data_IF_683611999360
#
_entry.id   IF_683611999360
#
_cell.length_a   1.000
_cell.length_b   1.000
_cell.length_c   1.000
_cell.angle_alpha   90.00
_cell.angle_beta   90.00
_cell.angle_gamma   90.00
#
_symmetry.space_group_name_H-M   'P 1'
#
loop_
_entity.id
_entity.type
_entity.pdbx_description
1 polymer ?
#
# COMPACT_ATOMS: atom_id res chain seq x y z
N UNK A 1 -37.67 8.42 -33.89
CA UNK A 1 -38.48 6.94 -34.01
C UNK A 1 -37.75 5.88 -33.48
N UNK A 2 -38.05 5.43 -32.26
CA UNK A 2 -38.93 5.50 -31.46
C UNK A 2 -39.24 6.03 -30.03
N UNK A 3 -40.17 6.68 -30.05
CA UNK A 3 -40.68 7.39 -28.80
C UNK A 3 -41.79 6.43 -27.57
N UNK A 4 -42.01 7.13 -26.24
CA UNK A 4 -42.84 6.55 -25.18
C UNK A 4 -41.66 5.36 -24.07
N UNK A 5 -41.84 6.28 -22.84
CA UNK A 5 -43.06 6.69 -22.56
C UNK A 5 -43.00 7.17 -21.00
N UNK A 6 -43.20 8.58 -20.86
CA UNK A 6 -43.04 9.46 -19.37
C UNK A 6 -45.16 8.97 -18.55
N UNK A 7 -44.66 8.97 -17.48
CA UNK A 7 -45.63 9.14 -16.62
C UNK A 7 -46.78 7.93 -16.01
N UNK A 8 -46.35 7.78 -14.70
CA UNK A 8 -47.51 7.20 -13.94
C UNK A 8 -47.21 7.95 -12.33
N UNK A 9 -46.62 8.82 -11.84
CA UNK A 9 -47.67 9.90 -11.31
C UNK A 9 -47.58 9.44 -9.53
N UNK A 10 -47.98 10.39 -8.25
CA UNK A 10 -47.07 10.98 -7.23
C UNK A 10 -47.87 10.11 -5.86
N UNK A 11 -46.91 10.68 -5.20
CA UNK A 11 -47.51 10.70 -3.57
C UNK A 11 -46.91 12.21 -3.19
N UNK A 12 -47.78 13.08 -2.87
CA UNK A 12 -47.95 13.53 -1.50
C UNK A 12 -48.42 13.09 -0.69
N UNK A 13 -47.09 13.53 0.78
CA UNK A 13 -48.53 13.97 2.14
C UNK A 13 -47.62 14.32 2.96
N UNK A 14 -47.61 15.58 3.13
CA UNK A 14 -48.45 16.50 4.12
C UNK A 14 -47.32 16.38 5.53
N UNK A 15 -47.50 17.60 5.92
CA UNK A 15 -47.08 17.87 7.35
C UNK A 15 -48.06 17.17 8.33
N UNK A 16 -47.00 16.59 9.25
CA UNK A 16 -47.76 16.68 10.63
C UNK A 16 -46.41 16.57 11.71
N UNK A 17 -46.75 17.58 12.17
CA UNK A 17 -46.16 17.98 13.64
C UNK A 17 -47.14 16.92 14.64
N UNK A 18 -46.71 16.32 15.25
CA UNK A 18 -46.79 15.71 16.74
C UNK A 18 -45.71 14.73 17.40
N UNK A 19 -44.93 15.75 18.60
CA UNK A 19 -43.98 15.33 19.37
C UNK A 19 -44.46 13.83 19.66
N UNK A 20 -43.72 12.81 19.99
CA UNK A 20 -43.95 11.87 20.93
C UNK A 20 -42.07 11.45 21.16
N UNK A 21 -41.50 11.29 22.38
CA UNK A 21 -40.65 11.35 22.72
C UNK A 21 -40.44 9.85 23.10
N UNK A 22 -40.04 8.49 22.54
CA UNK A 22 -39.02 7.52 23.31
C UNK A 22 -38.20 7.16 22.26
N UNK A 23 -37.10 7.19 22.93
CA UNK A 23 -35.84 6.40 22.39
C UNK A 23 -35.34 5.76 21.24
N UNK A 24 -35.53 6.26 19.97
CA UNK A 24 -35.10 5.61 18.66
C UNK A 24 -33.55 5.41 18.65
N UNK A 25 -32.79 4.83 18.93
CA UNK A 25 -31.72 4.21 18.77
C UNK A 25 -31.87 4.51 16.94
N UNK A 26 -30.82 5.94 16.43
CA UNK A 26 -30.54 6.64 15.21
C UNK A 26 -29.93 5.26 14.70
N UNK A 27 -30.13 4.59 13.88
CA UNK A 27 -30.02 3.47 12.55
C UNK A 27 -29.22 4.63 11.43
N UNK A 28 -28.06 4.51 11.26
CA UNK A 28 -27.45 4.84 10.10
C UNK A 28 -26.66 3.49 9.34
N UNK A 29 -27.40 3.09 8.30
CA UNK A 29 -27.06 2.29 7.34
C UNK A 29 -26.05 3.43 6.36
N UNK A 30 -24.82 3.14 6.15
CA UNK A 30 -23.85 3.05 5.40
C UNK A 30 -25.04 3.12 4.02
N UNK A 31 -24.92 3.73 3.16
CA UNK A 31 -25.60 3.74 1.63
C UNK A 31 -25.17 4.38 0.44
N UNK A 32 -24.73 3.76 -1.07
CA UNK A 32 -24.59 4.85 -2.27
C UNK A 32 -25.12 5.89 -2.52
N UNK A 33 -24.63 6.90 -2.51
CA UNK A 33 -25.32 7.73 -2.69
C UNK A 33 -25.13 8.72 -1.65
N UNK A 34 -24.69 8.56 -0.16
CA UNK A 34 -24.94 9.59 0.84
C UNK A 34 -24.08 10.64 0.37
N UNK A 35 -24.53 12.08 1.00
CA UNK A 35 -23.99 13.02 1.07
C UNK A 35 -23.61 13.49 2.25
N UNK A 36 -22.53 13.85 2.60
CA UNK A 36 -21.67 14.70 3.56
C UNK A 36 -21.33 16.30 3.60
N UNK A 37 -21.89 16.85 4.45
CA UNK A 37 -21.38 18.41 4.28
C UNK A 37 -19.65 18.89 5.30
N UNK A 38 -19.43 18.37 5.83
CA UNK A 38 -18.06 18.35 6.15
C UNK A 38 -17.37 16.59 6.09
N UNK A 39 -16.02 16.87 6.10
CA UNK A 39 -14.60 15.82 6.50
C UNK A 39 -15.29 15.02 7.97
N UNK A 40 -15.15 15.82 9.02
CA UNK A 40 -15.96 15.03 10.32
C UNK A 40 -16.52 14.54 10.28
N UNK A 41 -18.08 14.75 9.66
CA UNK A 41 -18.72 14.10 9.66
C UNK A 41 -19.30 13.24 9.16
N UNK A 42 -18.34 12.94 7.57
CA UNK A 42 -17.92 11.88 6.71
C UNK A 42 -16.86 11.14 7.82
N UNK A 43 -16.27 11.29 8.32
CA UNK A 43 -15.00 10.38 9.22
C UNK A 43 -15.95 9.89 10.56
N UNK A 44 -16.50 10.28 11.09
CA UNK A 44 -17.77 10.06 12.21
C UNK A 44 -18.61 8.54 11.90
N UNK A 45 -19.19 8.93 10.53
CA UNK A 45 -20.16 7.79 9.87
C UNK A 45 -19.61 6.73 9.70
N UNK A 46 -18.54 6.63 8.89
CA UNK A 46 -17.34 5.59 8.86
C UNK A 46 -16.95 5.12 9.69
N UNK A 47 -16.53 5.83 10.39
CA UNK A 47 -15.86 5.19 11.81
C UNK A 47 -16.40 4.62 12.66
N UNK A 48 -18.09 5.10 12.84
CA UNK A 48 -18.73 4.27 13.76
C UNK A 48 -19.38 3.68 13.11
N UNK A 49 -19.75 3.13 11.63
CA UNK A 49 -20.24 2.16 10.63
C UNK A 49 -19.22 0.89 10.40
N UNK A 50 -17.74 1.41 10.59
CA UNK A 50 -17.14 0.28 10.88
C UNK A 50 -16.96 -0.14 12.47
N UNK A 51 -16.87 0.81 13.50
CA UNK A 51 -17.00 0.00 14.37
C UNK A 51 -17.98 -0.57 14.59
N UNK A 52 -19.21 -1.01 13.86
CA UNK A 52 -20.39 -1.49 14.06
C UNK A 52 -20.55 -2.72 13.25
N UNK A 53 -19.45 -2.54 11.66
CA UNK A 53 -19.44 -3.73 11.05
C UNK A 53 -18.16 -4.52 11.23
N UNK A 54 -17.37 -3.71 12.05
CA UNK A 54 -15.85 -4.39 12.47
C UNK A 54 -16.64 -5.43 13.50
N UNK A 55 -16.15 -6.75 13.48
CA UNK A 55 -16.23 -7.51 13.92
C UNK A 55 -15.89 -7.70 15.22
N UNK A 56 -16.05 -7.20 16.24
CA UNK A 56 -16.12 -6.54 17.86
C UNK A 56 -15.51 -7.59 18.58
N UNK A 57 -14.69 -8.52 18.31
CA UNK A 57 -14.18 -9.30 18.32
C UNK A 57 -13.45 -9.49 19.66
N UNK A 58 -12.59 -8.31 20.39
CA UNK A 58 -12.45 -7.99 21.43
C UNK A 58 -13.23 -7.61 22.37
N UNK A 59 -14.42 -7.41 22.08
CA UNK A 59 -15.19 -7.10 22.92
C UNK A 59 -16.30 -8.33 23.26
N UNK A 60 -16.17 -8.95 22.16
CA UNK A 60 -16.77 -10.88 22.51
C UNK A 60 -15.90 -11.53 23.29
N UNK A 61 -14.42 -11.42 23.05
CA UNK A 61 -13.26 -12.37 23.48
C UNK A 61 -12.77 -11.86 24.99
N UNK A 62 -12.99 -10.44 25.16
CA UNK A 62 -12.71 -9.77 26.49
C UNK A 62 -11.26 -9.98 26.82
N UNK A 63 -11.10 -10.41 28.09
CA UNK A 63 -9.93 -10.87 28.64
C UNK A 63 -9.07 -11.85 27.71
N UNK A 64 -9.43 -13.15 26.85
CA UNK A 64 -9.06 -13.80 26.34
C UNK A 64 -8.57 -13.43 24.94
N UNK A 65 -9.03 -12.30 24.03
CA UNK A 65 -8.73 -11.77 23.19
C UNK A 65 -7.30 -11.61 22.84
N UNK A 66 -5.99 -11.62 23.40
CA UNK A 66 -4.76 -11.29 23.74
C UNK A 66 -4.00 -12.97 23.35
N UNK A 67 -5.05 -13.57 24.12
CA UNK A 67 -4.62 -15.15 23.56
C UNK A 67 -5.16 -15.53 22.47
N UNK A 68 -6.15 -15.38 22.41
CA UNK A 68 -6.65 -15.55 20.72
C UNK A 68 -5.84 -15.17 19.58
N UNK A 69 -5.72 -13.37 19.43
CA UNK A 69 -4.51 -12.78 18.38
C UNK A 69 -3.61 -13.72 18.73
N UNK A 70 -2.58 -14.08 19.25
CA UNK A 70 -1.39 -15.13 19.42
C UNK A 70 -1.70 -16.43 18.84
N UNK A 71 -2.44 -17.35 19.37
CA UNK A 71 -2.82 -18.44 18.42
C UNK A 71 -3.34 -18.24 16.92
N UNK A 72 -3.95 -16.97 16.71
CA UNK A 72 -4.79 -16.81 15.66
C UNK A 72 -3.38 -16.50 14.67
N UNK A 73 -2.12 -15.61 14.90
CA UNK A 73 -0.95 -15.44 14.27
C UNK A 73 -0.81 -16.85 13.88
N UNK A 74 -0.15 -17.21 14.81
CA UNK A 74 0.16 -18.87 14.76
C UNK A 74 -0.60 -19.76 13.55
N UNK A 75 -1.56 -19.90 13.76
CA UNK A 75 -2.34 -20.65 12.59
C UNK A 75 -1.63 -20.30 11.29
N UNK A 76 -2.31 -18.48 11.30
CA UNK A 76 -2.14 -17.51 9.80
C UNK A 76 -1.06 -17.95 9.51
N UNK A 77 -0.08 -17.96 10.07
CA UNK A 77 1.60 -17.79 9.38
C UNK A 77 2.22 -19.18 9.09
N UNK A 78 1.34 -20.04 9.42
CA UNK A 78 1.66 -21.61 9.33
C UNK A 78 1.70 -21.70 7.46
N UNK A 79 2.70 -22.77 7.40
CA UNK A 79 3.48 -22.70 5.86
C UNK A 79 2.58 -23.95 5.22
N UNK A 80 2.31 -24.72 6.02
CA UNK A 80 1.70 -26.29 5.62
C UNK A 80 -0.29 -26.47 5.72
N UNK A 81 -0.63 -26.30 4.66
CA UNK A 81 -2.19 -26.38 4.26
C UNK A 81 -2.90 -27.37 5.29
N UNK A 82 -2.55 -28.61 5.28
CA UNK A 82 -3.37 -29.60 6.45
C UNK A 82 -2.73 -29.14 7.71
N UNK A 83 -1.86 -28.76 7.86
CA UNK A 83 -1.68 -28.67 9.63
C UNK A 83 -2.86 -27.19 9.54
N UNK A 84 -2.72 -26.21 9.06
CA UNK A 84 -3.40 -24.69 8.76
C UNK A 84 -4.95 -25.42 9.28
N UNK A 85 -5.62 -26.23 8.39
CA UNK A 85 -7.11 -26.58 8.08
C UNK A 85 -7.21 -26.83 10.09
N UNK A 86 -6.57 -28.23 10.64
CA UNK A 86 -6.71 -28.49 11.82
C UNK A 86 -6.43 -27.46 12.76
N UNK A 87 -5.34 -26.96 12.61
CA UNK A 87 -5.33 -26.22 14.17
C UNK A 87 -6.14 -24.68 14.03
N UNK A 88 -7.11 -24.80 12.25
CA UNK A 88 -7.57 -23.57 12.29
C UNK A 88 -9.61 -23.98 13.04
N UNK A 89 -9.67 -25.50 13.01
CA UNK A 89 -10.44 -25.93 13.57
C UNK A 89 -10.40 -26.46 14.65
N UNK A 90 -9.46 -26.69 15.52
CA UNK A 90 -9.07 -26.61 16.98
C UNK A 90 -9.19 -24.71 17.52
N UNK A 91 -9.19 -23.79 16.58
CA UNK A 91 -9.25 -22.35 17.29
C UNK A 91 -10.38 -22.01 17.26
N UNK A 92 -11.17 -22.28 15.61
CA UNK A 92 -12.71 -22.31 16.23
C UNK A 92 -13.39 -22.93 17.45
N UNK A 93 -12.94 -24.49 17.62
CA UNK A 93 -13.55 -25.00 18.96
C UNK A 93 -12.78 -24.18 20.59
N UNK A 94 -11.65 -23.47 20.45
CA UNK A 94 -11.33 -22.91 21.62
C UNK A 94 -12.33 -21.54 21.72
N UNK A 95 -12.43 -21.03 20.74
CA UNK A 95 -12.82 -19.76 20.67
C UNK A 95 -14.23 -19.58 20.06
N UNK A 96 -15.49 -20.41 20.66
CA UNK A 96 -16.67 -20.91 19.83
C UNK A 96 -17.32 -19.34 19.44
N UNK A 97 -17.41 -18.33 20.27
CA UNK A 97 -17.89 -16.70 20.33
C UNK A 97 -17.27 -16.39 19.05
N UNK A 98 -15.85 -16.49 18.77
CA UNK A 98 -15.46 -15.74 17.64
C UNK A 98 -15.91 -17.13 16.26
N UNK A 99 -16.66 -17.59 16.49
CA UNK A 99 -16.87 -18.75 15.33
C UNK A 99 -17.39 -18.30 13.96
N UNK A 100 -18.12 -17.40 14.39
CA UNK A 100 -18.84 -16.57 13.09
C UNK A 100 -17.76 -15.60 12.14
N UNK A 101 -17.01 -14.90 12.99
CA UNK A 101 -16.09 -14.07 12.68
C UNK A 101 -14.86 -15.12 11.75
N UNK A 102 -14.30 -16.10 12.18
CA UNK A 102 -13.75 -17.54 11.41
C UNK A 102 -13.77 -17.59 10.32
N UNK A 103 -15.24 -18.33 10.45
CA UNK A 103 -15.87 -18.53 9.59
C UNK A 103 -16.27 -17.94 8.13
N UNK A 104 -16.32 -16.71 8.34
CA UNK A 104 -16.48 -15.30 7.40
C UNK A 104 -15.14 -15.00 6.58
N UNK A 105 -14.08 -14.88 7.66
CA UNK A 105 -13.11 -14.94 7.26
C UNK A 105 -11.74 -15.59 6.51
N UNK A 106 -12.33 -16.96 6.62
CA UNK A 106 -11.70 -18.14 6.08
C UNK A 106 -12.07 -18.22 4.77
N UNK A 107 -13.49 -18.08 4.71
CA UNK A 107 -13.94 -17.44 2.98
C UNK A 107 -12.96 -16.95 1.65
N UNK A 108 -12.33 -16.03 2.71
CA UNK A 108 -10.83 -15.08 2.16
C UNK A 108 -10.00 -15.38 2.04
N UNK A 109 -9.20 -16.89 2.47
CA UNK A 109 -8.08 -17.15 3.48
C UNK A 109 -6.95 -16.86 2.16
N UNK A 110 -7.41 -17.24 0.72
CA UNK A 110 -6.59 -16.85 -0.34
C UNK A 110 -5.59 -15.83 -0.49
N UNK A 111 -6.59 -14.42 -0.09
CA UNK A 111 -5.89 -13.12 0.25
C UNK A 111 -4.96 -13.24 1.69
N UNK A 112 -4.94 -13.97 2.37
CA UNK A 112 -4.11 -13.48 3.88
C UNK A 112 -3.96 -14.48 4.60
N UNK A 113 -3.89 -16.12 4.46
CA UNK A 113 -3.64 -17.03 5.08
C UNK A 113 -2.16 -17.54 3.76
N UNK A 114 -1.06 -17.58 5.00
CA UNK A 114 0.28 -17.79 4.85
C UNK A 114 0.26 -18.92 3.91
N UNK A 115 -0.26 -20.21 4.21
CA UNK A 115 -0.13 -21.72 3.11
C UNK A 115 -0.74 -20.90 1.96
N UNK A 116 -1.49 -20.28 1.47
CA UNK A 116 -1.89 -19.61 0.24
C UNK A 116 -1.13 -18.52 -0.07
N UNK A 117 -0.45 -17.40 0.50
CA UNK A 117 -0.24 -17.01 0.34
C UNK A 117 1.16 -17.10 -0.36
N UNK A 118 1.77 -17.95 0.63
CA UNK A 118 3.48 -18.27 0.23
C UNK A 118 4.00 -18.96 -1.18
N UNK A 119 2.77 -19.13 -1.79
CA UNK A 119 2.81 -19.92 -3.48
C UNK A 119 3.02 -18.84 -4.68
N UNK A 120 2.43 -17.63 -4.15
CA UNK A 120 2.90 -15.99 -4.42
C UNK A 120 3.66 -15.52 -4.54
N UNK A 121 4.95 -15.68 -5.50
CA UNK A 121 6.19 -14.53 -5.28
C UNK A 121 5.56 -12.79 -5.38
N UNK A 122 5.34 -12.33 -4.13
CA UNK A 122 4.87 -11.13 -4.40
C UNK A 122 6.73 -10.48 -4.04
N UNK A 123 7.13 -9.75 -5.53
CA UNK A 123 7.92 -9.20 -5.26
C UNK A 123 8.57 -8.05 -4.69
N UNK A 124 8.14 -8.05 -3.26
CA UNK A 124 8.39 -6.85 -2.63
C UNK A 124 7.42 -6.31 -2.07
N UNK A 125 5.97 -6.47 -2.58
CA UNK A 125 4.49 -6.12 -2.51
C UNK A 125 3.99 -6.21 -1.15
N UNK A 126 4.16 -7.13 -0.33
CA UNK A 126 4.62 -7.11 1.12
C UNK A 126 4.62 -6.03 1.91
N UNK A 127 5.75 -5.35 1.61
CA UNK A 127 6.84 -4.31 2.13
C UNK A 127 5.46 -3.05 2.22
N UNK A 128 4.76 -2.83 3.54
CA UNK A 128 4.04 -1.32 3.58
C UNK A 128 4.36 -0.41 2.96
N UNK A 129 6.03 -0.19 3.24
CA UNK A 129 7.06 0.82 2.76
C UNK A 129 6.30 1.76 1.68
N UNK A 130 5.79 1.73 0.34
CA UNK A 130 5.51 2.39 -0.60
C UNK A 130 4.21 2.61 -0.44
N UNK A 131 3.00 2.11 -0.02
CA UNK A 131 1.95 2.65 0.58
C UNK A 131 2.09 3.63 1.66
N UNK A 132 2.70 3.40 2.97
CA UNK A 132 3.06 3.84 3.86
C UNK A 132 3.78 5.75 3.54
N UNK A 133 4.81 5.32 2.44
CA UNK A 133 5.36 6.76 1.79
C UNK A 133 4.17 7.18 0.90
N UNK A 134 3.46 6.61 0.13
CA UNK A 134 2.73 7.60 -0.74
C UNK A 134 1.34 8.00 0.46
N UNK A 135 0.90 7.13 1.43
CA UNK A 135 0.14 7.66 2.62
C UNK A 135 0.75 8.90 3.25
N UNK A 136 1.89 8.71 3.65
CA UNK A 136 2.58 10.13 4.26
C UNK A 136 2.41 11.30 3.40
N UNK A 137 3.00 11.16 1.94
CA UNK A 137 2.96 12.24 0.96
C UNK A 137 1.37 12.48 0.93
N UNK A 138 0.59 12.34 0.76
CA UNK A 138 -1.31 12.21 0.78
C UNK A 138 -1.26 12.99 2.01
N UNK A 139 -1.28 12.87 3.02
CA UNK A 139 -1.02 13.50 4.43
C UNK A 139 -0.82 14.54 4.46
N UNK A 140 0.56 14.89 4.15
CA UNK A 140 1.27 16.18 3.91
C UNK A 140 0.43 17.02 3.22
N UNK A 141 -0.22 16.80 2.00
CA UNK A 141 -0.60 17.79 1.15
C UNK A 141 -2.42 17.97 2.26
N UNK A 142 -3.20 17.09 2.40
CA UNK A 142 -4.36 17.48 3.18
C UNK A 142 -4.31 18.01 4.29
N UNK A 143 -3.45 17.62 5.72
CA UNK A 143 -2.80 18.22 6.61
C UNK A 143 -1.82 19.89 6.72
N UNK A 144 -0.87 19.78 5.99
CA UNK A 144 -0.32 21.00 6.29
C UNK A 144 -0.35 21.52 5.19
N UNK A 145 -0.79 21.66 3.77
CA UNK A 145 -1.16 22.24 2.36
C UNK A 145 -2.68 23.31 2.43
N UNK A 146 -2.94 24.07 2.57
CA UNK A 146 -4.41 24.66 1.74
C UNK A 146 -4.13 24.66 0.58
N UNK A 147 -4.38 23.31 -0.46
CA UNK A 147 -4.86 23.16 -1.54
C UNK A 147 -6.25 22.43 -1.73
N UNK A 148 -6.93 23.00 -2.62
CA UNK A 148 -8.35 22.56 -3.28
C UNK A 148 -8.14 20.83 -3.42
N UNK A 149 -9.28 20.10 -3.76
CA UNK A 149 -9.57 19.00 -4.26
C UNK A 149 -8.77 18.82 -5.35
N UNK A 150 -9.45 19.42 -6.81
CA UNK A 150 -8.79 19.78 -7.97
C UNK A 150 -7.50 19.86 -7.95
N UNK A 151 -6.81 20.80 -7.04
CA UNK A 151 -5.28 20.68 -7.12
C UNK A 151 -4.50 19.51 -6.61
N UNK A 152 -4.87 19.23 -5.73
CA UNK A 152 -4.39 17.94 -5.23
C UNK A 152 -4.88 16.55 -6.57
N UNK A 153 -5.98 16.78 -6.68
CA UNK A 153 -6.10 15.63 -7.93
C UNK A 153 -5.01 15.72 -9.49
N UNK A 154 -4.23 17.22 -9.55
CA UNK A 154 -3.64 17.73 -10.63
C UNK A 154 -2.56 17.34 -9.98
N UNK A 155 -2.00 17.43 -8.47
CA UNK A 155 -0.65 16.70 -7.58
C UNK A 155 -0.53 15.16 -8.40
N UNK A 156 -1.27 14.59 -7.66
CA UNK A 156 -1.58 13.35 -7.94
C UNK A 156 -1.40 12.79 -9.32
N UNK A 157 -2.32 13.45 -10.49
CA UNK A 157 -2.33 12.93 -11.64
C UNK A 157 -0.17 13.07 -12.54
N UNK A 158 0.48 14.33 -11.84
CA UNK A 158 1.53 14.77 -11.78
C UNK A 158 2.16 13.76 -11.64
N UNK A 159 2.01 13.39 -10.76
CA UNK A 159 3.26 12.03 -9.70
C UNK A 159 3.01 10.91 -10.48
N UNK A 160 2.12 10.34 -10.79
CA UNK A 160 2.07 9.25 -11.66
C UNK A 160 2.06 9.21 -13.15
N UNK A 161 2.23 10.40 -13.49
CA UNK A 161 2.58 10.62 -15.02
C UNK A 161 4.24 10.78 -14.82
N UNK A 162 4.77 11.11 -13.65
CA UNK A 162 6.20 11.27 -13.62
C UNK A 162 6.98 9.08 -12.94
N UNK A 163 5.89 8.76 -12.78
CA UNK A 163 6.32 7.45 -12.38
C UNK A 163 6.14 6.83 -13.39
N UNK A 164 5.20 7.16 -14.06
CA UNK A 164 4.71 6.38 -15.41
C UNK A 164 6.32 6.16 -16.24
N UNK A 165 6.89 7.22 -16.37
CA UNK A 165 8.10 7.85 -17.12
C UNK A 165 9.49 7.28 -16.61
N UNK A 166 9.62 6.81 -15.12
CA UNK A 166 10.26 6.28 -15.21
C UNK A 166 10.56 4.66 -14.93
N UNK A 167 9.36 4.23 -15.07
CA UNK A 167 9.19 2.70 -15.34
C UNK A 167 9.15 2.59 -16.26
N UNK A 168 9.19 3.40 -17.32
CA UNK A 168 9.66 3.37 -19.26
C UNK A 168 10.57 3.41 -19.34
N UNK A 169 11.12 4.62 -18.60
CA UNK A 169 13.06 4.44 -18.60
C UNK A 169 13.84 3.14 -17.94
N UNK A 170 13.52 2.65 -17.09
CA UNK A 170 13.51 1.38 -16.22
C UNK A 170 13.32 0.62 -17.40
N UNK A 171 12.35 0.16 -18.17
CA UNK A 171 12.01 -0.84 -19.23
C UNK A 171 12.94 -0.57 -20.44
N UNK A 172 13.02 0.46 -20.72
CA UNK A 172 14.03 1.70 -21.66
C UNK A 172 15.76 0.50 -21.54
N UNK A 173 15.90 1.10 -20.62
CA UNK A 173 17.13 0.47 -20.18
C UNK A 173 17.29 -1.12 -20.00
N UNK A 174 16.60 -1.67 -19.74
CA UNK A 174 16.32 -3.70 -19.11
C UNK A 174 16.39 -3.67 -20.91
N UNK A 175 16.02 -3.20 -22.02
CA UNK A 175 16.16 -3.68 -23.41
C UNK A 175 17.12 -3.10 -24.16
N UNK A 176 17.61 -2.29 -24.08
CA UNK A 176 19.03 -1.88 -24.31
C UNK A 176 20.25 -3.32 -24.22
N UNK A 177 20.20 -4.01 -25.39
CA UNK A 177 20.98 -5.14 -25.66
C UNK A 177 22.64 -4.61 -24.92
N UNK A 178 22.80 -5.16 -23.71
CA UNK A 178 24.03 -5.18 -23.39
C UNK A 178 24.93 -5.60 -24.46
N UNK A 179 25.70 -5.27 -25.75
CA UNK A 179 26.55 -5.86 -26.20
C UNK A 179 28.00 -5.82 -25.23
N UNK A 180 27.87 -7.45 -24.32
CA UNK A 180 29.29 -7.73 -23.62
C UNK A 180 29.86 -8.12 -25.23
N UNK A 181 30.49 -6.97 -25.68
CA UNK A 181 31.73 -6.99 -26.52
C UNK A 181 32.77 -7.90 -25.22
N UNK A 182 33.53 -9.12 -25.84
CA UNK A 182 34.42 -9.30 -25.00
C UNK A 182 35.66 -8.22 -24.25
N UNK A 183 35.45 -8.29 -23.11
CA UNK A 183 36.29 -7.24 -22.13
C UNK A 183 35.98 -5.94 -22.30
N UNK A 184 34.74 -5.65 -21.25
CA UNK A 184 34.56 -4.28 -20.98
C UNK A 184 35.58 -3.54 -20.67
N UNK A 185 35.84 -1.99 -21.43
CA UNK A 185 36.74 -0.99 -20.96
C UNK A 185 36.91 -1.14 -19.60
N UNK A 186 36.18 -1.31 -19.04
CA UNK A 186 36.08 -0.62 -17.28
C UNK A 186 37.28 -2.68 -16.81
N UNK A 187 36.82 -3.65 -17.18
CA UNK A 187 37.60 -4.60 -17.00
C UNK A 187 39.12 -4.77 -17.41
N UNK A 188 39.45 -3.73 -18.05
CA UNK A 188 40.29 -3.82 -19.02
C UNK A 188 41.27 -3.07 -18.10
N UNK A 189 40.83 -1.47 -18.04
CA UNK A 189 41.22 -0.12 -17.37
C UNK A 189 41.48 -0.63 -15.61
N UNK A 190 40.90 -1.47 -14.88
CA UNK A 190 40.97 -1.65 -13.88
C UNK A 190 41.06 -2.93 -13.18
N UNK A 191 42.01 -3.82 -14.44
CA UNK A 191 42.50 -4.93 -14.07
C UNK A 191 43.09 -5.55 -13.05
N UNK A 192 43.93 -4.62 -12.30
CA UNK A 192 44.75 -4.58 -11.00
C UNK A 192 43.77 -4.44 -9.54
N UNK A 193 42.35 -3.72 -10.27
CA UNK A 193 41.36 -3.76 -8.96
C UNK A 193 40.62 -4.83 -8.62
N UNK A 194 40.22 -5.12 -10.19
CA UNK A 194 39.38 -6.42 -10.56
C UNK A 194 39.95 -7.75 -9.46
N UNK A 195 41.38 -7.62 -9.84
CA UNK A 195 42.05 -8.64 -9.52
C UNK A 195 42.17 -8.51 -7.58
N UNK A 196 42.59 -8.27 -7.11
CA UNK A 196 42.28 -8.04 -5.82
C UNK A 196 40.83 -7.92 -4.92
N UNK A 197 39.67 -7.13 -5.97
CA UNK A 197 38.43 -8.03 -5.82
C UNK A 197 38.25 -9.53 -5.17
N UNK A 198 38.72 -10.13 -6.39
CA UNK A 198 38.28 -11.29 -6.79
C UNK A 198 38.98 -12.48 -5.54
N UNK A 199 40.04 -11.63 -5.34
CA UNK A 199 40.50 -12.19 -4.21
C UNK A 199 39.76 -12.26 -2.38
N UNK A 200 39.22 -10.94 -2.45
CA UNK A 200 38.88 -11.05 -0.94
C UNK A 200 37.57 -10.81 -0.77
N UNK A 201 36.41 -10.90 -2.05
CA UNK A 201 34.91 -10.66 -2.38
C UNK A 201 34.37 -11.77 -2.31
N UNK A 202 33.42 -11.78 -1.48
CA UNK A 202 32.52 -13.23 -1.94
C UNK A 202 31.80 -13.02 -3.69
N UNK A 203 31.31 -14.15 -4.11
CA UNK A 203 30.69 -13.70 -5.07
C UNK A 203 29.65 -13.03 -5.29
N UNK A 204 28.66 -12.81 -4.35
CA UNK A 204 26.88 -11.68 -4.49
C UNK A 204 28.13 -10.15 -4.55
N UNK A 205 28.86 -10.02 -3.25
CA UNK A 205 29.85 -8.68 -3.45
C UNK A 205 30.72 -7.96 -4.33
N UNK A 206 31.60 -9.25 -5.39
CA UNK A 206 32.09 -8.95 -6.26
C UNK A 206 31.26 -8.68 -7.17
N UNK A 207 29.92 -9.07 -7.60
CA UNK A 207 29.04 -8.96 -8.71
C UNK A 207 28.51 -8.11 -8.86
N UNK A 208 28.39 -7.10 -7.27
CA UNK A 208 27.49 -5.88 -7.32
C UNK A 208 29.07 -5.02 -7.58
N UNK A 209 29.97 -4.89 -7.35
CA UNK A 209 31.09 -4.20 -7.55
C UNK A 209 31.65 -3.90 -8.87
N UNK A 210 31.99 -5.15 -9.63
CA UNK A 210 31.85 -5.30 -11.16
C UNK A 210 30.98 -4.43 -11.65
N UNK A 211 29.55 -4.53 -11.33
CA UNK A 211 28.47 -4.01 -11.86
C UNK A 211 28.91 -2.12 -11.77
N UNK A 212 28.81 -1.76 -10.73
CA UNK A 212 29.28 -0.39 -9.91
C UNK A 212 30.86 0.05 -11.26
N UNK A 213 31.85 -0.80 -11.14
CA UNK A 213 33.17 -0.19 -11.84
C UNK A 213 32.53 -0.08 -13.56
N UNK A 214 31.57 -1.30 -13.86
CA UNK A 214 31.07 -1.16 -14.93
C UNK A 214 29.94 0.63 -15.50
N UNK A 215 29.31 1.09 -14.71
CA UNK A 215 28.90 2.15 -15.08
C UNK A 215 29.64 2.96 -14.84
N UNK A 216 30.82 3.79 -13.95
CA UNK A 216 31.74 4.45 -13.89
C UNK A 216 32.73 4.72 -14.98
N UNK A 217 32.24 3.92 -16.31
CA UNK A 217 33.08 4.53 -17.30
C UNK A 217 32.41 4.97 -18.11
N UNK A 218 30.83 5.11 -17.86
CA UNK A 218 29.78 5.96 -18.58
C UNK A 218 29.97 7.28 -18.59
N UNK A 219 30.32 7.44 -17.40
CA UNK A 219 30.13 8.88 -17.21
C UNK A 219 31.52 9.97 -17.14
N UNK A 220 30.65 11.25 -17.42
CA UNK A 220 31.73 11.94 -17.53
C UNK A 220 31.93 13.16 -16.53
N UNK A 221 33.04 13.32 -15.65
CA UNK A 221 33.33 13.85 -15.19
C UNK A 221 33.93 15.39 -14.75
N UNK A 222 32.98 16.23 -14.69
CA UNK A 222 33.13 18.00 -14.82
C UNK A 222 34.07 18.22 -13.44
N UNK A 223 34.72 19.08 -13.19
CA UNK A 223 35.45 19.79 -12.09
C UNK A 223 34.24 21.34 -11.87
N UNK A 224 33.81 20.75 -10.83
CA UNK A 224 32.77 22.09 -10.63
C UNK A 224 33.38 22.46 -9.10
N UNK A 225 33.96 23.98 -9.26
CA UNK A 225 34.24 25.02 -8.13
C UNK A 225 33.27 25.01 -6.64
N UNK A 226 33.74 25.17 -5.69
CA UNK A 226 32.67 25.61 -4.29
C UNK A 226 31.52 25.79 -4.63
N UNK A 227 31.57 26.98 -5.27
CA UNK A 227 30.63 28.18 -5.54
C UNK A 227 29.16 27.28 -5.90
N UNK A 228 29.21 26.36 -7.15
CA UNK A 228 28.16 26.04 -7.99
C UNK A 228 28.08 24.72 -6.89
N UNK A 229 28.60 24.16 -6.21
CA UNK A 229 28.07 22.93 -5.31
C UNK A 229 27.39 23.58 -4.29
N UNK A 230 27.51 24.83 -3.06
CA UNK A 230 26.25 25.74 -2.77
C UNK A 230 25.46 25.73 -3.20
N UNK A 231 24.93 26.11 -4.43
CA UNK A 231 23.67 26.76 -5.15
C UNK A 231 22.91 25.28 -5.20
N UNK A 232 23.63 24.14 -5.03
CA UNK A 232 23.02 22.79 -5.79
C UNK A 232 22.76 22.39 -3.96
N UNK A 233 23.24 22.96 -3.00
CA UNK A 233 22.94 21.93 -1.65
C UNK A 233 21.73 22.88 -1.18
N UNK A 234 21.52 24.18 -1.41
CA UNK A 234 20.20 25.10 -1.44
C UNK A 234 19.06 24.04 -2.06
N UNK A 235 19.43 24.22 -3.51
CA UNK A 235 17.92 23.57 -4.25
C UNK A 235 17.69 22.27 -3.61
N UNK A 236 18.39 21.67 -3.04
CA UNK A 236 18.26 20.24 -2.85
C UNK A 236 17.64 20.44 -1.50
N UNK A 237 17.70 21.25 -0.48
CA UNK A 237 17.35 21.32 0.31
C UNK A 237 15.94 21.88 0.81
N UNK A 238 15.80 22.79 -0.24
CA UNK A 238 14.23 23.17 -1.03
C UNK A 238 13.15 21.91 -1.20
N UNK A 239 13.68 20.59 -1.93
CA UNK A 239 12.99 19.76 -2.04
C UNK A 239 12.41 18.82 -0.67
N UNK A 240 13.49 18.80 -0.28
CA UNK A 240 13.16 17.98 1.41
C UNK A 240 12.49 18.44 2.61
N UNK A 241 11.80 20.13 2.27
CA UNK A 241 10.66 20.69 3.24
C UNK A 241 9.59 20.89 2.93
#
# INVERSE_FOLDING_TARGET
MNTFDENLLPFNCTNETNENRSNKSIEAPLYKGKIFNTWQEAFDTIESWAKKQGFNLQRLLGQKFQEFLSKFYIVRNMLHKPFFELKWQDLINLYPEAKNYLNTLYNTKEAWAHPWTCQQFTAGLHASSPVESINAWIKGYIFNSNISLCELGDIIDKRQSSEDKNHQLILWKAAIPCTFTQISTAAFMFTSINKKLEEYLPPAILKLQKNEIHQSVFYDAYQINQETINEFEEVCMFYYM
#
